data_IF_248988672140
#
_entry.id   IF_248988672140
#
_cell.length_a   1.000
_cell.length_b   1.000
_cell.length_c   1.000
_cell.angle_alpha   90.00
_cell.angle_beta   90.00
_cell.angle_gamma   90.00
#
_symmetry.space_group_name_H-M   'P 1'
#
loop_
_entity.id
_entity.type
_entity.pdbx_description
1 polymer ?
#
# COMPACT_ATOMS: atom_id res chain seq x y z
N UNK A 1 -14.93 13.78 9.80
CA UNK A 1 -13.32 12.62 9.70
C UNK A 1 -13.58 11.38 9.66
N UNK A 2 -12.58 10.88 8.61
CA UNK A 2 -13.00 9.50 8.60
C UNK A 2 -12.64 8.52 9.87
N UNK A 3 -13.91 7.52 9.47
CA UNK A 3 -13.67 6.27 10.83
C UNK A 3 -13.51 5.33 10.40
N UNK A 4 -12.53 4.53 10.42
CA UNK A 4 -12.08 3.41 10.32
C UNK A 4 -12.49 2.35 11.64
N UNK A 5 -13.60 1.60 10.70
CA UNK A 5 -14.52 0.78 11.96
C UNK A 5 -14.03 -0.54 11.33
N UNK A 6 -14.50 -1.18 12.02
CA UNK A 6 -14.27 -3.08 12.28
C UNK A 6 -14.47 -3.49 11.03
N UNK A 7 -15.36 -3.21 10.09
CA UNK A 7 -15.68 -3.98 9.00
C UNK A 7 -14.93 -3.49 7.87
N UNK A 8 -14.26 -1.96 7.92
CA UNK A 8 -13.07 -1.73 6.99
C UNK A 8 -11.89 -2.50 7.52
N UNK A 9 -11.69 -2.97 8.92
CA UNK A 9 -10.32 -3.18 8.78
C UNK A 9 -10.77 -4.62 8.40
N UNK A 10 -11.75 -5.74 8.31
CA UNK A 10 -11.98 -6.60 8.09
C UNK A 10 -12.09 -6.46 6.76
N UNK A 11 -12.19 -5.85 5.89
CA UNK A 11 -12.19 -5.71 4.83
C UNK A 11 -10.94 -5.66 4.20
N UNK A 12 -9.80 -4.68 4.65
CA UNK A 12 -8.56 -4.45 4.59
C UNK A 12 -7.31 -5.53 4.70
N UNK A 13 -7.70 -6.25 5.73
CA UNK A 13 -7.18 -7.30 6.52
C UNK A 13 -7.17 -8.52 4.96
N UNK A 14 -8.48 -8.66 4.45
CA UNK A 14 -8.65 -9.70 3.52
C UNK A 14 -8.05 -9.45 2.28
N UNK A 15 -7.60 -8.20 1.48
CA UNK A 15 -7.99 -7.91 0.49
C UNK A 15 -5.89 -7.68 0.99
N UNK A 16 -5.38 -8.01 1.88
CA UNK A 16 -3.35 -7.93 2.07
C UNK A 16 -4.06 -9.13 2.08
N UNK A 17 -3.83 -9.93 2.41
CA UNK A 17 -3.79 -11.13 2.19
C UNK A 17 -4.05 -12.21 1.03
N UNK A 18 -5.06 -11.68 0.30
CA UNK A 18 -5.19 -12.14 -0.93
C UNK A 18 -3.82 -11.66 -1.63
N UNK A 19 -3.64 -9.79 -1.95
CA UNK A 19 -2.77 -9.43 -2.93
C UNK A 19 -0.91 -10.12 -2.34
N UNK A 20 -0.89 -10.99 -1.18
CA UNK A 20 0.05 -11.41 -0.31
C UNK A 20 0.02 -12.71 -1.67
N UNK A 21 -1.01 -13.51 -1.95
CA UNK A 21 -1.07 -14.49 -2.56
C UNK A 21 -0.43 -14.46 -4.06
N UNK A 22 -1.47 -13.39 -4.27
CA UNK A 22 -0.78 -12.60 -5.46
C UNK A 22 0.81 -12.30 -5.77
N UNK A 23 1.25 -11.66 -4.81
CA UNK A 23 2.64 -11.23 -4.97
C UNK A 23 3.71 -12.42 -5.15
N UNK A 24 3.13 -13.39 -4.50
CA UNK A 24 3.76 -14.88 -4.54
C UNK A 24 3.80 -15.24 -5.95
N UNK A 25 2.32 -15.21 -6.63
CA UNK A 25 2.69 -15.97 -7.60
C UNK A 25 2.75 -15.77 -8.70
N UNK A 26 3.56 -13.93 -8.69
CA UNK A 26 4.11 -13.22 -9.67
C UNK A 26 5.09 -13.47 -9.14
N UNK A 27 5.92 -13.54 -7.88
CA UNK A 27 7.30 -13.86 -8.05
C UNK A 27 7.32 -15.85 -8.54
N UNK A 28 6.80 -16.42 -8.18
CA UNK A 28 7.01 -18.02 -8.84
C UNK A 28 6.90 -17.87 -10.61
N UNK A 29 6.32 -17.16 -11.08
CA UNK A 29 6.10 -16.96 -12.53
C UNK A 29 4.65 -17.55 -12.45
N UNK A 30 3.96 -18.33 -11.71
CA UNK A 30 2.55 -18.14 -12.44
C UNK A 30 1.90 -16.88 -12.70
N UNK A 31 1.64 -15.83 -11.87
CA UNK A 31 1.14 -14.69 -13.13
C UNK A 31 2.26 -14.20 -13.72
N UNK A 32 1.84 -13.44 -15.06
CA UNK A 32 2.75 -12.34 -15.62
C UNK A 32 2.15 -11.18 -14.93
N UNK A 33 3.65 -10.39 -15.61
CA UNK A 33 3.69 -8.59 -14.83
C UNK A 33 1.88 -8.14 -15.98
N UNK A 34 1.15 -8.84 -16.72
CA UNK A 34 0.23 -8.24 -17.24
C UNK A 34 -1.29 -8.62 -16.78
N UNK A 35 -0.72 -10.21 -16.26
CA UNK A 35 -1.79 -10.62 -15.40
C UNK A 35 -1.86 -9.98 -14.00
N UNK A 36 -1.23 -9.79 -13.19
CA UNK A 36 -0.56 -8.70 -12.31
C UNK A 36 -1.17 -7.43 -12.17
N UNK A 37 -1.08 -6.89 -12.92
CA UNK A 37 -0.69 -5.16 -13.32
C UNK A 37 -2.35 -5.01 -12.73
N UNK A 38 -3.45 -5.52 -13.19
CA UNK A 38 -4.77 -4.74 -12.67
C UNK A 38 -4.94 -5.08 -11.04
N UNK A 39 -4.37 -6.22 -10.51
CA UNK A 39 -4.49 -6.82 -9.28
C UNK A 39 -3.67 -5.53 -8.17
N UNK A 40 -2.32 -5.29 -8.78
CA UNK A 40 -1.66 -4.90 -7.97
C UNK A 40 -2.38 -2.79 -8.02
N UNK A 41 -3.06 -2.49 -9.22
CA UNK A 41 -3.15 -1.06 -9.34
C UNK A 41 -4.39 -0.89 -8.37
N UNK A 42 -5.28 -1.95 -8.26
CA UNK A 42 -6.67 -2.26 -7.30
C UNK A 42 -6.10 -1.80 -5.82
N UNK A 43 -4.63 -2.20 -5.82
CA UNK A 43 -3.76 -2.19 -4.22
C UNK A 43 -3.26 -0.92 -3.98
N UNK A 44 -3.18 0.16 -5.00
CA UNK A 44 -2.55 1.37 -4.95
C UNK A 44 -1.03 1.15 -5.23
N UNK A 45 -0.67 -0.22 -6.27
CA UNK A 45 0.96 -0.37 -6.40
C UNK A 45 0.82 0.10 -7.85
N UNK A 46 1.96 0.87 -8.38
CA UNK A 46 2.26 1.18 -9.57
C UNK A 46 3.63 0.81 -9.91
N UNK A 47 4.18 0.30 -10.81
CA UNK A 47 5.26 -0.32 -11.49
C UNK A 47 6.04 1.12 -12.31
N UNK A 48 7.32 1.79 -11.83
CA UNK A 48 8.02 2.38 -12.59
C UNK A 48 8.91 1.77 -13.17
N UNK A 49 9.97 2.67 -13.07
CA UNK A 49 11.13 1.95 -14.30
C UNK A 49 11.73 1.49 -13.71
N UNK A 50 12.54 1.25 -12.05
CA UNK A 50 13.36 0.35 -11.55
C UNK A 50 12.76 -0.32 -10.35
N UNK A 51 11.43 -0.13 -9.90
CA UNK A 51 10.71 -0.05 -8.60
C UNK A 51 9.44 -0.15 -8.50
N UNK A 52 8.37 -0.63 -7.56
CA UNK A 52 7.01 -0.74 -7.56
C UNK A 52 7.00 0.62 -6.44
N UNK A 53 6.14 1.77 -6.66
CA UNK A 53 5.74 2.50 -5.88
C UNK A 53 4.54 2.14 -5.36
N UNK A 54 4.33 2.53 -3.75
CA UNK A 54 2.70 2.43 -2.97
C UNK A 54 2.34 3.74 -2.66
N UNK A 55 1.03 3.99 -2.93
CA UNK A 55 0.56 4.91 -2.80
C UNK A 55 -0.73 4.97 -1.54
N UNK A 56 -0.51 5.49 -0.75
CA UNK A 56 -1.16 4.91 0.40
C UNK A 56 -2.38 6.59 0.57
N UNK A 57 -3.76 6.42 0.51
CA UNK A 57 -4.52 7.73 0.28
C UNK A 57 -4.74 8.30 1.74
N UNK A 58 -4.33 9.75 2.12
CA UNK A 58 -4.56 9.99 4.12
C UNK A 58 -6.25 10.72 3.64
N UNK A 59 -6.88 9.91 4.34
CA UNK A 59 -8.33 10.41 4.86
C UNK A 59 -8.20 11.82 4.78
N UNK A 60 -9.24 12.71 4.58
CA UNK A 60 -9.61 13.92 4.40
C UNK A 60 -7.98 15.00 4.67
N UNK A 61 -6.42 14.34 4.50
CA UNK A 61 -5.78 15.42 4.17
C UNK A 61 -5.31 15.41 6.09
N UNK A 62 -5.84 14.31 6.90
CA UNK A 62 -6.03 14.49 8.06
C UNK A 62 -4.91 13.20 8.66
N UNK A 63 -3.97 12.89 9.60
CA UNK A 63 -2.80 12.14 9.99
C UNK A 63 -3.04 12.07 11.45
N UNK A 64 -3.50 11.21 12.54
CA UNK A 64 -2.95 11.06 13.58
C UNK A 64 -1.55 10.96 14.12
N UNK A 65 -1.10 11.11 15.29
CA UNK A 65 0.07 10.86 15.81
C UNK A 65 0.33 9.30 15.21
N UNK A 66 -0.63 8.26 15.69
CA UNK A 66 0.01 6.69 15.71
C UNK A 66 -0.37 6.43 13.46
N UNK A 67 -0.92 7.05 13.05
CA UNK A 67 -0.59 7.05 11.26
C UNK A 67 0.69 7.70 11.06
N UNK A 68 1.16 8.53 11.50
CA UNK A 68 2.19 9.31 11.34
C UNK A 68 3.25 8.60 11.90
N UNK A 69 3.32 7.99 12.94
CA UNK A 69 4.33 6.97 13.58
C UNK A 69 4.41 5.92 12.73
N UNK A 70 3.48 5.07 12.12
CA UNK A 70 2.88 3.98 11.35
C UNK A 70 4.18 4.24 9.29
N UNK A 71 4.06 5.40 9.18
CA UNK A 71 4.11 6.20 7.86
C UNK A 71 5.74 5.91 8.27
N UNK A 72 6.04 6.74 9.06
CA UNK A 72 7.32 6.90 9.63
C UNK A 72 8.62 5.51 9.40
N UNK A 73 7.74 4.50 10.10
CA UNK A 73 8.13 3.16 10.17
C UNK A 73 8.20 2.25 8.91
N UNK A 74 6.98 2.73 8.22
CA UNK A 74 7.12 2.13 7.16
C UNK A 74 8.15 2.26 5.62
N UNK A 75 8.95 3.59 5.99
CA UNK A 75 9.68 4.55 5.30
C UNK A 75 10.87 3.94 5.70
N UNK A 76 11.45 3.56 6.95
CA UNK A 76 12.56 3.19 7.29
C UNK A 76 12.71 2.06 6.91
N UNK A 77 11.59 1.11 7.65
CA UNK A 77 11.51 -0.66 7.36
C UNK A 77 12.08 -0.94 5.67
N UNK A 78 10.67 -0.47 4.61
CA UNK A 78 10.87 -0.68 3.54
C UNK A 78 11.16 -0.27 2.71
N UNK A 79 11.39 1.58 2.67
CA UNK A 79 11.63 2.27 1.37
C UNK A 79 12.62 3.32 2.11
N UNK A 80 13.75 2.35 2.39
CA UNK A 80 15.49 3.39 2.22
C UNK A 80 14.88 4.97 3.38
N UNK A 81 13.82 5.34 3.68
CA UNK A 81 13.40 6.53 5.00
C UNK A 81 13.02 7.24 4.13
N UNK A 82 12.37 7.51 2.83
CA UNK A 82 11.72 8.04 2.23
C UNK A 82 10.15 7.58 2.23
N UNK A 83 9.19 8.88 2.10
CA UNK A 83 7.53 9.06 1.66
C UNK A 83 7.66 10.22 0.95
N UNK A 84 7.13 10.58 0.22
CA UNK A 84 6.38 11.62 -0.50
C UNK A 84 5.25 12.10 -0.83
N UNK A 85 5.03 12.79 0.01
CA UNK A 85 3.04 13.45 -0.17
C UNK A 85 3.26 14.24 -1.57
N UNK A 86 1.80 13.73 -1.68
CA UNK A 86 1.56 14.67 -3.27
C UNK A 86 0.13 15.67 -2.87
N UNK A 87 0.10 16.31 -3.92
CA UNK A 87 -0.82 17.55 -3.75
C UNK A 87 -2.58 17.07 -3.69
N UNK A 88 -2.52 15.22 -4.03
CA UNK A 88 -3.55 14.68 -4.10
C UNK A 88 -4.06 14.52 -2.44
N UNK A 89 -3.41 14.22 -1.64
CA UNK A 89 -3.46 14.08 0.08
C UNK A 89 -3.25 12.85 -0.06
N UNK A 90 -1.98 12.52 -0.72
CA UNK A 90 -1.49 10.65 -0.13
C UNK A 90 -0.01 10.75 -0.21
N UNK A 91 0.29 9.88 0.21
CA UNK A 91 1.78 9.61 0.57
C UNK A 91 2.99 8.32 -0.52
N UNK A 92 3.18 8.64 -1.09
CA UNK A 92 4.06 7.18 -1.99
C UNK A 92 5.03 6.97 -1.22
N UNK A 93 5.69 5.84 -1.23
CA UNK A 93 6.74 4.83 -1.03
C UNK A 93 7.06 4.39 -2.29
N UNK A 94 8.58 4.52 -2.69
CA UNK A 94 8.57 4.20 -4.19
C UNK A 94 10.20 3.18 -4.39
N UNK A 95 10.44 2.72 -3.19
CA UNK A 95 11.33 1.70 -3.21
C UNK A 95 11.34 0.38 -2.48
N UNK A 96 10.03 -0.17 -2.28
CA UNK A 96 9.75 -0.82 -1.83
C UNK A 96 9.80 -1.96 -2.30
N UNK A 97 10.22 -3.43 -2.41
CA UNK A 97 10.78 -4.31 -3.25
C UNK A 97 9.18 -5.18 -3.17
N UNK A 98 8.95 -5.82 -4.01
CA UNK A 98 7.87 -6.34 -4.28
C UNK A 98 7.41 -8.08 -3.13
N UNK A 99 8.32 -8.34 -3.09
CA UNK A 99 8.36 -9.58 -1.84
C UNK A 99 7.79 -8.83 -0.16
N UNK A 100 8.16 -7.57 -0.37
CA UNK A 100 8.24 -6.75 0.87
C UNK A 100 6.88 -6.11 0.92
N UNK A 101 6.24 -5.52 -0.35
CA UNK A 101 4.69 -4.54 -0.34
C UNK A 101 3.67 -5.21 0.15
N UNK A 102 3.40 -7.06 0.58
CA UNK A 102 2.35 -7.14 1.71
C UNK A 102 2.68 -6.85 3.01
N UNK A 103 3.74 -7.26 3.21
CA UNK A 103 4.36 -6.83 4.64
C UNK A 103 3.98 -5.29 5.21
N UNK A 104 4.65 -4.24 4.22
CA UNK A 104 4.16 -3.56 4.21
C UNK A 104 2.91 -2.56 4.38
N UNK A 105 2.14 -3.18 3.17
CA UNK A 105 0.58 -3.16 3.50
C UNK A 105 -0.07 -3.34 4.57
N UNK A 106 0.42 -4.90 5.34
CA UNK A 106 0.06 -5.15 6.63
C UNK A 106 -0.17 -3.92 8.12
N UNK A 107 1.54 -3.62 7.99
CA UNK A 107 2.20 -2.67 8.54
C UNK A 107 1.06 -1.54 8.72
N UNK A 108 0.78 -0.88 7.36
CA UNK A 108 -0.11 0.08 7.35
C UNK A 108 -1.43 0.36 7.46
N UNK A 109 -1.93 -1.79 7.30
CA UNK A 109 -3.64 -1.56 7.91
C UNK A 109 -3.70 -1.62 8.98
N UNK A 110 -2.81 -1.48 10.17
CA UNK A 110 -2.56 -2.01 11.57
C UNK A 110 -3.25 -0.45 12.09
N UNK A 111 -2.64 0.90 11.24
CA UNK A 111 -3.08 2.15 11.38
C UNK A 111 -4.00 2.32 10.65
N UNK A 112 -5.03 2.05 9.85
CA UNK A 112 -6.25 2.24 8.97
C UNK A 112 -5.69 2.49 7.78
N UNK A 113 -4.38 2.39 7.20
CA UNK A 113 -3.55 3.20 5.80
C UNK A 113 -3.81 1.90 5.07
N UNK A 114 -4.24 2.79 3.65
CA UNK A 114 -4.56 1.35 2.40
C UNK A 114 -4.22 2.69 1.43
N UNK A 115 -4.18 1.57 0.60
CA UNK A 115 -4.06 2.37 -1.02
C UNK A 115 -5.20 1.51 -1.90
N UNK A 116 -5.49 1.05 -1.30
CA UNK A 116 -6.89 0.44 -1.73
C UNK A 116 -7.73 1.09 -2.63
N UNK A 117 -8.28 0.94 -3.99
CA UNK A 117 -9.24 1.85 -5.02
C UNK A 117 -9.12 3.18 -4.56
N UNK A 118 -8.03 3.52 -4.62
CA UNK A 118 -7.85 5.09 -4.19
C UNK A 118 -7.16 5.96 -5.27
N UNK A 119 -6.61 5.49 -6.57
CA UNK A 119 -6.95 5.76 -7.87
C UNK A 119 -8.16 5.61 -8.99
N UNK A 120 -8.53 6.21 -9.60
CA UNK A 120 -9.29 6.03 -10.56
C UNK A 120 -10.90 6.18 -10.31
N UNK A 121 -11.05 6.48 -9.12
CA UNK A 121 -12.22 6.38 -8.14
C UNK A 121 -12.61 8.13 -8.04
#
# INVERSE_FOLDING_TARGET
MYIYDEFDRTLVEERVREFRDQVARRLSGELTEEEFKPLRLMNGVYLQLHAYMLRIAIPYGTLSSDQMRMLAHVARRYDRGYGHFTTRQNIQFNWIKLEELPDAMADLARAGLHGMQTSGN
#
